data_IF_477672775384
#
_entry.id   IF_477672775384
#
_cell.length_a   1.000
_cell.length_b   1.000
_cell.length_c   1.000
_cell.angle_alpha   90.00
_cell.angle_beta   90.00
_cell.angle_gamma   90.00
#
_symmetry.space_group_name_H-M   'P 1'
#
loop_
_entity.id
_entity.type
_entity.pdbx_description
1 polymer ?
#
# COMPACT_ATOMS: atom_id res chain seq x y z
N UNK A 1 0.61 -63.82 101.44
CA UNK A 1 1.64 -64.14 100.23
C UNK A 1 1.54 -62.62 99.57
N UNK A 2 3.21 -62.41 99.79
CA UNK A 2 3.33 -61.60 98.47
C UNK A 2 2.94 -60.23 97.92
N UNK A 3 3.11 -58.88 98.14
CA UNK A 3 4.18 -58.14 97.70
C UNK A 3 4.68 -58.04 97.05
N UNK A 4 4.81 -56.43 96.98
CA UNK A 4 5.66 -55.68 95.53
C UNK A 4 6.29 -54.40 96.09
N UNK A 5 7.42 -54.18 95.51
CA UNK A 5 8.62 -53.22 96.07
C UNK A 5 8.17 -52.28 95.24
N UNK A 6 8.79 -50.58 95.64
CA UNK A 6 8.90 -49.77 94.62
C UNK A 6 9.31 -48.32 95.20
N UNK A 7 10.47 -48.40 95.28
CA UNK A 7 11.01 -47.02 95.40
C UNK A 7 11.33 -46.28 94.27
N UNK A 8 11.87 -44.80 94.73
CA UNK A 8 12.35 -44.14 93.58
C UNK A 8 11.67 -42.77 92.88
N UNK A 9 12.17 -41.80 93.17
CA UNK A 9 11.60 -40.26 92.05
C UNK A 9 10.70 -39.41 92.30
N UNK A 10 10.56 -38.47 93.41
CA UNK A 10 9.50 -37.80 93.47
C UNK A 10 10.25 -36.21 92.77
N UNK A 11 11.51 -36.22 93.00
CA UNK A 11 12.71 -34.90 92.60
C UNK A 11 12.65 -34.40 90.83
N UNK A 12 12.79 -35.34 90.15
CA UNK A 12 13.04 -35.68 88.76
C UNK A 12 12.15 -35.39 87.85
N UNK A 13 10.75 -35.40 88.30
CA UNK A 13 9.56 -35.35 87.17
C UNK A 13 9.58 -34.32 86.85
N UNK A 14 9.29 -32.82 88.21
CA UNK A 14 8.48 -31.58 88.12
C UNK A 14 9.95 -30.52 86.82
N UNK A 15 10.98 -30.75 87.43
CA UNK A 15 12.20 -30.07 86.14
C UNK A 15 12.20 -30.59 84.73
N UNK A 16 11.43 -31.66 84.00
CA UNK A 16 11.11 -32.33 82.77
C UNK A 16 10.07 -31.91 82.42
N UNK A 17 8.75 -31.57 83.44
CA UNK A 17 7.32 -30.90 83.29
C UNK A 17 7.78 -29.39 82.61
N UNK A 18 8.82 -28.69 83.48
CA UNK A 18 8.81 -27.16 83.51
C UNK A 18 9.73 -26.97 81.85
N UNK A 19 10.73 -28.27 82.01
CA UNK A 19 11.01 -27.86 80.15
C UNK A 19 10.27 -27.98 79.06
N UNK A 20 9.21 -28.94 79.44
CA UNK A 20 8.23 -28.84 78.61
C UNK A 20 7.26 -28.07 78.11
N UNK A 21 7.01 -28.21 78.93
CA UNK A 21 5.84 -26.43 79.09
C UNK A 21 6.99 -25.04 78.62
N UNK A 22 7.94 -24.98 78.71
CA UNK A 22 8.85 -23.78 77.84
C UNK A 22 9.29 -23.94 76.87
N UNK A 23 9.71 -24.93 75.81
CA UNK A 23 9.58 -25.73 74.60
C UNK A 23 7.97 -25.38 74.21
N UNK A 24 7.22 -25.88 74.69
CA UNK A 24 5.89 -26.01 74.17
C UNK A 24 5.32 -24.18 73.92
N UNK A 25 5.92 -23.17 75.14
CA UNK A 25 5.83 -21.82 74.92
C UNK A 25 6.07 -21.18 73.85
N UNK A 26 7.29 -21.89 73.65
CA UNK A 26 8.44 -21.66 72.52
C UNK A 26 7.91 -21.57 71.58
N UNK A 27 7.37 -22.76 70.92
CA UNK A 27 7.04 -22.96 69.80
C UNK A 27 5.95 -22.80 69.51
N UNK A 28 4.80 -22.07 70.51
CA UNK A 28 3.20 -21.34 69.95
C UNK A 28 4.24 -20.08 69.48
N UNK A 29 4.92 -19.39 70.37
CA UNK A 29 5.29 -18.05 70.22
C UNK A 29 6.27 -18.04 68.22
N UNK A 30 6.93 -19.22 68.09
CA UNK A 30 7.41 -19.28 66.75
C UNK A 30 6.16 -19.43 65.96
N UNK A 31 5.28 -20.10 66.25
CA UNK A 31 4.07 -19.82 65.31
C UNK A 31 3.19 -19.07 65.05
N UNK A 32 2.91 -18.07 65.86
CA UNK A 32 2.48 -16.86 65.65
C UNK A 32 3.03 -15.98 64.83
N UNK A 33 4.38 -15.86 65.56
CA UNK A 33 5.48 -15.14 64.97
C UNK A 33 5.41 -15.19 62.84
N UNK A 34 5.40 -16.94 62.71
CA UNK A 34 5.57 -17.43 61.61
C UNK A 34 4.39 -16.88 60.79
N UNK A 35 2.84 -16.75 61.62
CA UNK A 35 1.76 -16.68 61.00
C UNK A 35 1.52 -15.27 60.51
N UNK A 36 2.38 -14.51 61.29
CA UNK A 36 1.77 -12.93 61.51
C UNK A 36 3.07 -12.54 60.04
N UNK A 37 4.31 -12.89 59.84
CA UNK A 37 5.20 -13.30 58.79
C UNK A 37 4.22 -13.18 57.50
N UNK A 38 3.87 -14.82 57.18
CA UNK A 38 2.94 -15.37 56.41
C UNK A 38 1.99 -14.33 55.84
N UNK A 39 1.01 -13.60 57.06
CA UNK A 39 -0.08 -12.80 56.76
C UNK A 39 0.49 -11.60 56.05
N UNK A 40 1.42 -11.14 56.34
CA UNK A 40 2.31 -9.73 55.69
C UNK A 40 2.86 -10.21 54.34
N UNK A 41 3.32 -10.95 54.28
CA UNK A 41 3.56 -11.14 52.69
C UNK A 41 2.48 -11.55 51.85
N UNK A 42 1.76 -12.07 52.57
CA UNK A 42 0.10 -12.47 51.24
C UNK A 42 -0.63 -11.18 51.21
N UNK A 43 -0.36 -10.29 51.87
CA UNK A 43 -0.83 -8.57 51.79
C UNK A 43 -0.28 -7.93 50.48
N UNK A 44 1.03 -8.12 51.07
CA UNK A 44 2.21 -7.57 49.96
C UNK A 44 1.67 -8.15 48.46
N UNK A 45 1.70 -9.33 48.56
CA UNK A 45 1.22 -10.79 46.91
C UNK A 45 -0.55 -9.93 46.21
N UNK A 46 -1.00 -9.74 47.51
CA UNK A 46 -2.38 -9.34 47.12
C UNK A 46 -2.50 -7.65 46.63
N UNK A 47 -1.49 -7.14 46.94
CA UNK A 47 -1.50 -5.14 46.62
C UNK A 47 -1.05 -5.40 45.35
N UNK A 48 0.35 -6.21 45.43
CA UNK A 48 0.58 -6.34 43.76
C UNK A 48 -0.22 -7.21 42.43
N UNK A 49 -0.70 -7.51 43.53
CA UNK A 49 -1.84 -8.91 42.23
C UNK A 49 -2.73 -7.71 41.85
N UNK A 50 -3.22 -6.55 42.30
CA UNK A 50 -4.37 -5.98 42.01
C UNK A 50 -3.74 -5.03 41.34
N UNK A 51 -2.13 -4.09 41.45
CA UNK A 51 -1.82 -3.37 40.95
C UNK A 51 -1.44 -3.90 39.20
N UNK A 52 -1.07 -5.11 39.61
CA UNK A 52 -0.92 -5.73 38.34
C UNK A 52 -2.33 -5.70 37.29
N UNK A 53 -3.45 -6.34 37.83
CA UNK A 53 -4.80 -6.45 37.39
C UNK A 53 -5.59 -5.18 36.63
N UNK A 54 -4.61 -3.94 37.44
CA UNK A 54 -5.17 -2.78 36.95
C UNK A 54 -4.38 -2.05 35.50
N UNK A 55 -2.87 -2.30 35.42
CA UNK A 55 -2.37 -1.99 34.47
C UNK A 55 -2.49 -3.42 33.27
N UNK A 56 -2.93 -4.38 33.35
CA UNK A 56 -3.22 -5.47 32.38
C UNK A 56 -4.74 -5.24 31.91
N UNK A 57 -5.92 -4.57 32.50
CA UNK A 57 -6.56 -4.12 32.06
C UNK A 57 -6.68 -2.64 31.17
N UNK A 58 -6.22 -1.79 31.63
CA UNK A 58 -5.50 -0.65 30.92
C UNK A 58 -4.92 -0.90 29.18
N UNK A 59 -3.94 -1.88 29.80
CA UNK A 59 -3.37 -2.44 28.07
C UNK A 59 -4.50 -3.17 26.82
N UNK A 60 -5.64 -3.74 27.81
CA UNK A 60 -6.39 -4.30 26.78
C UNK A 60 -7.41 -3.61 26.27
N UNK A 61 -7.74 -2.40 27.39
CA UNK A 61 -8.81 -1.34 26.98
C UNK A 61 -8.05 -0.34 25.50
N UNK A 62 -6.56 -0.33 25.69
CA UNK A 62 -5.74 0.33 24.70
C UNK A 62 -5.79 -0.59 23.23
N UNK A 63 -5.41 -1.57 23.76
CA UNK A 63 -5.43 -3.04 22.53
C UNK A 63 -6.73 -2.83 21.79
N UNK A 64 -8.04 -2.63 22.09
CA UNK A 64 -9.08 -3.15 21.96
C UNK A 64 -9.59 -1.60 21.24
N UNK A 65 -9.04 -0.46 21.91
CA UNK A 65 -8.84 0.76 20.65
C UNK A 65 -8.14 0.92 19.01
N UNK A 66 -7.17 0.43 19.61
CA UNK A 66 -5.88 -0.32 18.44
C UNK A 66 -6.48 -1.13 17.32
N UNK A 67 -7.53 -1.93 17.64
CA UNK A 67 -7.97 -2.80 16.80
C UNK A 67 -9.08 -2.11 16.26
N UNK A 68 -9.98 -1.34 16.69
CA UNK A 68 -11.11 -0.92 16.05
C UNK A 68 -10.42 0.53 15.30
N UNK A 69 -9.29 1.08 15.25
CA UNK A 69 -8.40 2.09 14.57
C UNK A 69 -7.87 0.98 13.33
N UNK A 70 -7.55 0.16 13.50
CA UNK A 70 -7.13 -0.58 12.53
C UNK A 70 -7.77 -0.98 11.30
N UNK A 71 -9.10 -1.63 12.13
CA UNK A 71 -10.30 -1.16 11.36
C UNK A 71 -10.97 -0.33 10.29
N UNK A 72 -10.39 0.63 10.72
CA UNK A 72 -11.15 2.05 10.00
C UNK A 72 -9.87 2.34 9.01
N UNK A 73 -9.05 2.36 9.70
CA UNK A 73 -7.85 2.31 8.62
C UNK A 73 -7.76 1.24 7.07
N UNK A 74 -7.86 0.23 7.24
CA UNK A 74 -7.96 -0.61 6.48
C UNK A 74 -8.92 -0.16 5.45
N UNK A 75 -9.98 -0.04 5.78
CA UNK A 75 -11.21 0.18 5.05
C UNK A 75 -11.36 1.51 4.38
N UNK A 76 -10.87 2.66 5.33
CA UNK A 76 -10.01 4.19 4.66
C UNK A 76 -9.21 3.41 3.26
N UNK A 77 -8.31 2.76 3.53
CA UNK A 77 -7.14 2.53 2.19
C UNK A 77 -8.03 1.82 1.21
N UNK A 78 -8.98 0.94 1.24
CA UNK A 78 -9.59 0.81 0.31
C UNK A 78 -10.20 1.51 -0.63
N UNK A 79 -10.80 2.54 0.19
CA UNK A 79 -11.46 3.72 -1.00
C UNK A 79 -10.35 4.63 -1.01
N UNK A 80 -9.40 4.54 -0.68
CA UNK A 80 -8.45 5.52 -1.02
C UNK A 80 -7.82 4.75 -2.33
N UNK A 81 -7.87 3.27 -2.47
CA UNK A 81 -7.09 2.45 -3.43
C UNK A 81 -8.14 2.67 -4.51
N UNK A 82 -9.92 2.25 -4.40
CA UNK A 82 -10.27 2.52 -5.13
C UNK A 82 -10.73 3.97 -6.22
N UNK A 83 -10.45 5.00 -5.17
CA UNK A 83 -10.81 6.18 -5.76
C UNK A 83 -9.46 6.63 -6.86
N UNK A 84 -7.92 6.42 -6.33
CA UNK A 84 -7.23 6.21 -7.27
C UNK A 84 -7.22 5.23 -8.54
N UNK A 85 -7.42 3.96 -8.40
CA UNK A 85 -8.30 3.30 -9.37
C UNK A 85 -9.17 4.30 -10.57
N UNK A 86 -10.04 4.60 -10.21
CA UNK A 86 -11.40 5.54 -10.83
C UNK A 86 -10.72 6.60 -11.53
N UNK A 87 -9.53 7.51 -10.93
CA UNK A 87 -8.88 8.82 -10.86
C UNK A 87 -8.35 8.17 -12.33
N UNK A 88 -7.36 7.19 -12.02
CA UNK A 88 -6.39 6.70 -13.51
C UNK A 88 -7.39 5.92 -14.25
N UNK A 89 -8.61 5.37 -14.39
CA UNK A 89 -9.76 5.07 -15.37
C UNK A 89 -9.72 6.63 -16.16
N UNK A 90 -10.51 7.25 -15.09
CA UNK A 90 -11.49 8.49 -15.91
C UNK A 90 -9.78 9.55 -16.93
N UNK A 91 -8.81 9.29 -16.28
CA UNK A 91 -7.72 9.71 -17.23
C UNK A 91 -7.59 9.74 -18.44
N UNK A 92 -7.43 8.16 -18.71
CA UNK A 92 -7.48 7.42 -19.60
C UNK A 92 -8.35 7.64 -20.27
N UNK A 93 -9.83 7.62 -20.08
CA UNK A 93 -10.53 7.40 -20.40
C UNK A 93 -10.65 9.37 -21.11
N UNK A 94 -10.60 10.31 -20.42
CA UNK A 94 -9.97 11.51 -20.86
C UNK A 94 -8.98 11.55 -22.12
N UNK A 95 -8.32 11.11 -22.51
CA UNK A 95 -7.20 10.66 -23.53
C UNK A 95 -7.14 10.34 -24.28
N UNK A 96 -8.18 8.96 -24.15
CA UNK A 96 -8.68 7.76 -25.76
C UNK A 96 -9.52 9.07 -26.33
N UNK A 97 -10.30 10.01 -25.07
CA UNK A 97 -11.44 11.27 -26.12
C UNK A 97 -10.28 12.18 -27.15
N UNK A 98 -9.40 12.65 -26.38
CA UNK A 98 -8.87 13.79 -27.53
C UNK A 98 -7.83 12.57 -28.43
N UNK A 99 -7.40 11.54 -28.23
CA UNK A 99 -6.75 11.29 -29.53
C UNK A 99 -7.77 10.75 -30.48
N UNK A 100 -8.88 10.22 -30.00
CA UNK A 100 -9.77 9.91 -31.57
C UNK A 100 -10.83 10.85 -31.75
N UNK A 101 -10.70 12.64 -30.68
CA UNK A 101 -11.56 13.96 -31.18
C UNK A 101 -9.85 14.05 -32.45
N UNK A 102 -8.52 14.24 -32.68
CA UNK A 102 -7.78 14.16 -33.61
C UNK A 102 -7.46 13.67 -34.62
N UNK A 103 -8.04 12.06 -34.31
CA UNK A 103 -8.12 10.81 -35.39
C UNK A 103 -9.20 11.17 -36.23
N UNK A 104 -10.63 11.59 -35.64
CA UNK A 104 -11.86 12.18 -36.30
C UNK A 104 -11.67 13.39 -37.22
N UNK A 105 -10.83 14.40 -36.66
CA UNK A 105 -10.69 15.35 -37.11
C UNK A 105 -9.83 15.15 -38.87
N UNK A 106 -8.61 13.93 -38.42
CA UNK A 106 -7.90 13.43 -39.57
C UNK A 106 -8.57 13.12 -40.80
N UNK A 107 -9.41 12.38 -40.33
CA UNK A 107 -10.23 11.38 -41.71
C UNK A 107 -11.33 12.51 -41.79
N UNK A 108 -11.87 13.78 -41.44
CA UNK A 108 -12.46 14.82 -42.57
C UNK A 108 -11.55 15.63 -43.23
N UNK A 109 -10.18 15.39 -42.60
CA UNK A 109 -9.37 16.38 -43.73
C UNK A 109 -9.07 15.78 -44.67
N UNK A 110 -8.79 14.50 -44.71
CA UNK A 110 -8.21 13.47 -45.36
C UNK A 110 -9.40 13.02 -46.36
N UNK A 111 -10.47 13.55 -46.08
CA UNK A 111 -11.79 13.44 -47.18
C UNK A 111 -11.82 11.69 -47.01
N UNK A 112 -11.57 11.23 -45.60
CA UNK A 112 -11.73 9.78 -45.46
C UNK A 112 -13.50 9.25 -46.05
N UNK A 113 -13.47 8.40 -47.00
CA UNK A 113 -14.83 7.42 -47.39
C UNK A 113 -15.19 6.25 -46.65
N UNK A 114 -15.96 6.02 -45.51
CA UNK A 114 -16.25 4.90 -45.28
C UNK A 114 -16.48 3.43 -46.16
N UNK A 115 -17.71 3.73 -47.18
CA UNK A 115 -17.78 3.08 -48.14
C UNK A 115 -16.45 2.53 -48.76
N UNK A 116 -15.78 3.62 -49.58
CA UNK A 116 -15.07 2.93 -50.03
C UNK A 116 -13.60 3.21 -49.40
N UNK A 117 -12.96 3.39 -48.06
CA UNK A 117 -12.52 3.11 -48.04
C UNK A 117 -11.07 3.98 -48.65
N UNK A 118 -11.29 5.21 -49.48
CA UNK A 118 -10.46 5.72 -49.78
C UNK A 118 -10.21 7.44 -49.32
N UNK A 119 -9.14 7.69 -49.30
CA UNK A 119 -8.76 8.74 -48.32
C UNK A 119 -7.64 9.43 -49.07
N UNK A 120 -7.03 10.38 -49.06
CA UNK A 120 -6.25 11.69 -49.60
C UNK A 120 -4.74 11.26 -48.54
N UNK A 121 -3.94 11.25 -49.20
CA UNK A 121 -2.24 11.31 -48.30
C UNK A 121 -2.05 12.28 -47.78
N UNK A 122 -2.13 13.75 -48.28
CA UNK A 122 -1.97 14.76 -47.61
C UNK A 122 -3.14 15.86 -47.43
N UNK A 123 -3.37 16.50 -46.35
CA UNK A 123 -4.46 17.07 -45.46
C UNK A 123 -4.25 18.90 -45.82
N UNK A 124 -5.22 19.67 -46.05
CA UNK A 124 -5.28 21.30 -46.44
C UNK A 124 -4.72 22.18 -45.54
N UNK A 125 -4.32 21.66 -44.55
CA UNK A 125 -3.62 22.60 -43.43
C UNK A 125 -1.96 22.41 -43.24
N UNK A 126 -1.80 21.68 -44.70
CA UNK A 126 -0.31 21.53 -44.91
C UNK A 126 1.03 20.67 -43.82
N UNK A 127 0.21 20.15 -42.99
CA UNK A 127 0.84 19.21 -41.82
C UNK A 127 1.27 17.71 -42.69
N UNK A 128 2.78 17.29 -42.11
CA UNK A 128 2.69 15.80 -42.60
C UNK A 128 3.77 15.24 -41.54
N UNK A 129 3.77 14.10 -41.92
CA UNK A 129 4.67 13.37 -41.03
C UNK A 129 4.39 13.30 -39.38
N UNK A 130 4.99 12.87 -38.82
CA UNK A 130 4.15 12.70 -37.04
C UNK A 130 3.82 13.96 -36.91
N UNK A 131 3.89 15.03 -37.43
CA UNK A 131 2.69 16.45 -36.75
C UNK A 131 1.04 16.52 -36.78
N UNK A 132 1.38 15.07 -37.22
CA UNK A 132 -0.40 14.34 -37.62
C UNK A 132 -0.57 13.12 -37.03
N UNK A 133 -1.79 12.62 -37.03
CA UNK A 133 -1.84 11.22 -36.70
C UNK A 133 -1.48 10.65 -37.86
N UNK A 134 -1.31 9.03 -37.77
CA UNK A 134 -1.18 8.56 -39.25
C UNK A 134 -2.47 8.21 -39.86
N UNK A 135 -2.07 7.96 -40.94
CA UNK A 135 -2.98 7.50 -41.63
C UNK A 135 -4.03 6.04 -41.69
N UNK A 136 -5.43 6.02 -42.12
CA UNK A 136 -5.92 4.70 -42.21
C UNK A 136 -5.20 3.27 -42.22
N UNK A 137 -4.37 3.49 -43.05
CA UNK A 137 -3.07 2.46 -43.51
C UNK A 137 -1.80 2.36 -42.95
N UNK A 138 -1.86 3.26 -41.43
CA UNK A 138 -0.72 3.41 -40.71
C UNK A 138 0.71 3.72 -41.00
N UNK A 139 0.25 4.55 -42.23
CA UNK A 139 1.57 5.35 -42.85
C UNK A 139 1.61 6.80 -42.44
N UNK A 140 2.32 7.82 -42.63
CA UNK A 140 2.65 8.94 -42.16
C UNK A 140 1.71 10.09 -43.55
N UNK A 141 1.04 11.22 -42.70
CA UNK A 141 0.39 12.32 -43.81
C UNK A 141 1.85 12.76 -44.86
N UNK A 142 1.60 12.79 -45.95
CA UNK A 142 2.61 13.09 -47.32
C UNK A 142 1.73 14.85 -47.40
N UNK A 143 3.02 15.24 -48.16
CA UNK A 143 2.64 16.40 -49.00
C UNK A 143 2.07 16.41 -50.59
N UNK A 144 1.24 17.14 -50.75
CA UNK A 144 0.93 16.67 -52.36
C UNK A 144 2.42 16.95 -52.97
N UNK A 145 1.83 15.92 -54.11
CA UNK A 145 3.34 15.54 -55.03
C UNK A 145 3.27 16.35 -56.06
N UNK A 146 1.99 16.87 -56.43
CA UNK A 146 1.88 17.96 -58.00
C UNK A 146 1.51 19.46 -56.99
N UNK A 147 1.18 19.60 -55.66
CA UNK A 147 1.03 20.66 -55.13
C UNK A 147 2.04 21.77 -55.67
N UNK A 148 2.10 22.96 -54.65
CA UNK A 148 2.95 24.18 -54.50
C UNK A 148 4.16 23.56 -53.50
N UNK A 149 3.64 22.93 -52.76
CA UNK A 149 4.57 22.63 -51.21
C UNK A 149 4.72 20.74 -51.26
N UNK A 150 5.87 20.47 -52.15
CA UNK A 150 5.63 19.08 -52.51
C UNK A 150 6.46 18.22 -51.39
N UNK A 151 7.23 19.24 -50.53
CA UNK A 151 8.70 18.52 -49.23
C UNK A 151 7.90 18.92 -47.73
N UNK A 152 8.29 17.60 -47.11
CA UNK A 152 7.47 17.40 -45.88
C UNK A 152 9.33 17.72 -45.17
N UNK A 153 8.92 18.80 -44.14
CA UNK A 153 10.05 19.53 -43.60
C UNK A 153 10.78 18.54 -42.01
N UNK A 154 11.41 18.42 -41.37
CA UNK A 154 11.70 17.80 -40.05
C UNK A 154 10.95 18.28 -39.30
N UNK A 155 10.04 19.45 -38.58
CA UNK A 155 8.69 20.01 -37.94
C UNK A 155 7.31 19.19 -38.42
N UNK A 156 7.45 18.54 -39.70
CA UNK A 156 6.03 18.29 -39.90
C UNK A 156 5.53 19.51 -40.74
N UNK A 157 5.89 20.30 -41.63
CA UNK A 157 5.11 21.35 -42.26
C UNK A 157 5.33 20.93 -43.99
N UNK A 158 4.75 20.90 -45.02
CA UNK A 158 5.00 20.86 -46.00
C UNK A 158 5.22 22.22 -46.65
N UNK A 159 6.37 22.43 -47.60
CA UNK A 159 6.74 23.46 -47.96
C UNK A 159 7.27 23.26 -49.68
N UNK A 160 8.27 24.21 -50.01
CA UNK A 160 9.04 24.12 -51.06
C UNK A 160 10.72 24.82 -50.77
N UNK A 161 10.82 25.15 -49.70
CA UNK A 161 12.05 25.67 -49.61
C UNK A 161 13.53 25.06 -49.48
N UNK A 162 14.50 25.23 -49.58
CA UNK A 162 15.59 24.17 -49.18
C UNK A 162 16.04 23.83 -47.54
N UNK A 163 14.78 24.33 -46.81
CA UNK A 163 14.84 23.56 -45.03
C UNK A 163 13.52 22.97 -45.49
N UNK A 164 13.12 22.84 -46.20
CA UNK A 164 11.71 21.74 -46.18
C UNK A 164 12.30 20.53 -47.35
N UNK A 165 13.02 20.58 -48.14
CA UNK A 165 13.30 19.74 -49.10
C UNK A 165 14.99 18.94 -49.00
N UNK A 166 15.42 19.73 -48.20
CA UNK A 166 17.45 19.45 -48.23
C UNK A 166 17.87 19.38 -47.01
N UNK A 167 17.19 19.00 -46.07
CA UNK A 167 17.21 18.75 -44.87
C UNK A 167 17.53 16.94 -44.69
N UNK A 168 18.18 16.85 -43.77
CA UNK A 168 18.50 15.34 -43.54
C UNK A 168 17.15 14.27 -43.33
N UNK A 169 16.57 14.93 -42.65
CA UNK A 169 15.63 13.95 -42.08
C UNK A 169 13.77 14.33 -42.97
N UNK A 170 14.41 15.39 -44.32
CA UNK A 170 13.11 16.29 -45.19
C UNK A 170 12.65 14.71 -45.82
N UNK A 171 11.24 14.78 -46.51
CA UNK A 171 10.83 14.20 -47.39
C UNK A 171 10.26 14.93 -48.35
N UNK A 172 11.09 14.68 -49.65
CA UNK A 172 10.70 15.37 -51.04
C UNK A 172 8.87 14.28 -51.78
N UNK A 173 8.41 14.72 -52.29
CA UNK A 173 6.89 13.55 -52.59
C UNK A 173 6.90 14.25 -54.32
N UNK A 174 7.67 15.26 -54.51
CA UNK A 174 7.89 15.46 -56.39
C UNK A 174 7.71 14.74 -56.90
N UNK A 175 6.56 14.42 -57.90
CA UNK A 175 6.67 13.63 -59.03
C UNK A 175 7.70 13.67 -60.31
N UNK A 176 8.32 14.46 -60.31
CA UNK A 176 10.20 14.47 -60.60
C UNK A 176 10.95 13.65 -59.89
N UNK A 177 11.16 12.88 -58.56
CA UNK A 177 12.04 12.47 -57.95
C UNK A 177 11.56 10.74 -57.02
N UNK A 178 9.86 11.29 -57.00
CA UNK A 178 9.41 10.34 -55.76
C UNK A 178 8.19 9.38 -56.14
N UNK A 179 8.12 9.03 -57.84
CA UNK A 179 7.21 8.19 -57.73
C UNK A 179 7.23 7.01 -57.92
N UNK A 180 7.85 6.70 -56.85
CA UNK A 180 7.21 5.04 -56.77
C UNK A 180 5.95 4.73 -56.93
N UNK A 181 5.52 3.94 -58.48
CA UNK A 181 4.36 3.33 -58.79
C UNK A 181 4.58 2.14 -57.81
N UNK A 182 3.82 2.00 -57.28
CA UNK A 182 3.47 0.68 -56.61
C UNK A 182 2.57 0.20 -57.55
N UNK A 183 3.08 -1.28 -58.73
CA UNK A 183 2.41 -1.79 -58.95
C UNK A 183 1.31 -3.15 -58.00
#
# INVERSE_FOLDING_TARGET
>A
MRGWCGRCRSGWQYKQFLVILGICVALLCLFEWFAESLASRDALINSVSQELGTHLGEIDRRNQLIKNMSVRISTAERVINALRVQREKAIADAVAVEENAAFKVQLQLIEYNENTKTFKRYRPDDKCGSSAPLLPDEEVVECNPTGQFPCCSAVGWCGSSANHCSCSTCINYNTEHGGKEKA
#
